data_IF_255069781236
#
_entry.id   IF_255069781236
#
_cell.length_a   1.000
_cell.length_b   1.000
_cell.length_c   1.000
_cell.angle_alpha   90.00
_cell.angle_beta   90.00
_cell.angle_gamma   90.00
#
_symmetry.space_group_name_H-M   'P 1'
#
loop_
_entity.id
_entity.type
_entity.pdbx_description
1 polymer ?
#
# COMPACT_ATOMS: atom_id res chain seq x y z
N UNK A 1 18.23 86.85 2.06
CA UNK A 1 19.18 85.68 2.57
C UNK A 1 18.59 84.77 2.54
N UNK A 2 18.40 83.80 1.64
CA UNK A 2 17.44 82.62 1.95
C UNK A 2 18.33 81.48 2.15
N UNK A 3 18.29 80.43 3.59
CA UNK A 3 19.33 79.77 3.69
C UNK A 3 18.00 78.15 3.02
N UNK A 4 18.30 77.91 2.41
CA UNK A 4 18.05 76.07 1.95
C UNK A 4 18.72 75.26 2.78
N UNK A 5 17.75 74.61 3.71
CA UNK A 5 18.26 73.08 4.40
C UNK A 5 17.95 72.29 3.73
N UNK A 6 19.22 71.23 3.74
CA UNK A 6 19.55 70.36 2.57
C UNK A 6 18.89 68.95 3.86
N UNK A 7 17.84 68.27 3.57
CA UNK A 7 18.08 67.12 4.25
C UNK A 7 19.18 65.96 4.32
N UNK A 8 19.43 65.28 5.70
CA UNK A 8 20.53 64.44 5.73
C UNK A 8 20.09 62.92 5.44
N UNK A 9 21.29 62.29 5.68
CA UNK A 9 20.86 61.05 4.73
C UNK A 9 20.33 60.01 5.50
N UNK A 10 18.91 59.60 5.38
CA UNK A 10 18.68 58.51 5.62
C UNK A 10 19.02 57.36 6.20
N UNK A 11 18.76 56.40 7.70
CA UNK A 11 19.60 55.67 7.77
C UNK A 11 19.35 54.22 7.32
N UNK A 12 20.11 53.40 7.03
CA UNK A 12 19.85 52.04 6.77
C UNK A 12 18.87 50.74 7.32
N UNK A 13 17.42 50.68 6.65
CA UNK A 13 16.95 50.42 7.71
C UNK A 13 17.53 48.52 7.89
N UNK A 14 17.45 48.78 9.37
CA UNK A 14 18.33 47.25 9.54
C UNK A 14 17.40 46.21 9.60
N UNK A 15 17.16 45.26 8.21
CA UNK A 15 16.67 44.53 7.62
C UNK A 15 16.38 43.15 8.39
N UNK A 16 15.37 42.68 9.46
CA UNK A 16 14.78 41.51 10.35
C UNK A 16 15.62 40.41 9.67
N UNK A 17 16.28 39.41 10.40
CA UNK A 17 16.51 38.53 10.21
C UNK A 17 15.55 37.37 9.63
N UNK A 18 15.40 36.75 8.69
CA UNK A 18 14.71 35.68 8.52
C UNK A 18 14.40 34.53 9.32
N UNK A 19 13.74 33.91 9.84
CA UNK A 19 13.47 32.91 10.80
C UNK A 19 14.19 31.98 9.79
N UNK A 20 15.09 30.82 11.10
CA UNK A 20 15.18 29.89 9.87
C UNK A 20 14.45 28.99 9.37
N UNK A 21 14.35 28.38 8.70
CA UNK A 21 13.19 27.09 8.00
C UNK A 21 13.11 26.53 8.66
N UNK A 22 11.57 25.79 9.37
CA UNK A 22 11.56 25.30 10.27
C UNK A 22 11.32 23.80 9.77
N UNK A 23 12.53 23.07 10.86
CA UNK A 23 12.60 21.73 10.14
C UNK A 23 11.84 20.99 10.11
N UNK A 24 11.51 20.42 8.72
CA UNK A 24 10.40 19.73 8.01
C UNK A 24 10.15 18.51 9.29
N UNK A 25 9.37 18.38 9.96
CA UNK A 25 8.35 17.48 10.32
C UNK A 25 9.08 15.72 9.60
N UNK A 26 9.60 15.11 10.38
CA UNK A 26 10.23 13.75 10.05
C UNK A 26 8.79 12.80 9.39
N UNK A 27 8.59 12.07 8.29
CA UNK A 27 7.92 11.51 7.55
C UNK A 27 7.75 10.31 7.44
N UNK A 28 7.25 9.29 7.38
CA UNK A 28 7.46 7.63 7.07
C UNK A 28 6.02 7.40 6.16
N UNK A 29 6.87 7.24 4.96
CA UNK A 29 6.21 6.65 4.01
C UNK A 29 4.99 5.16 4.30
N UNK A 30 3.84 4.79 4.68
CA UNK A 30 3.43 4.43 4.66
C UNK A 30 2.18 3.09 4.24
N UNK A 31 1.90 1.97 4.42
CA UNK A 31 0.85 1.37 3.67
C UNK A 31 0.11 0.36 4.46
N UNK A 32 -1.11 -0.47 4.36
CA UNK A 32 -1.48 -1.30 4.90
C UNK A 32 -1.55 -2.27 3.95
N UNK A 33 -1.29 -3.40 4.17
CA UNK A 33 -0.91 -4.94 3.15
C UNK A 33 -1.84 -6.34 3.97
N UNK A 34 -1.32 -7.22 3.06
CA UNK A 34 -1.89 -8.27 3.42
C UNK A 34 -0.53 -8.92 2.71
N UNK A 35 0.38 -9.89 4.04
CA UNK A 35 1.87 -9.90 3.82
C UNK A 35 1.76 -11.71 3.88
N UNK A 36 2.08 -12.07 2.66
CA UNK A 36 2.25 -13.58 2.69
C UNK A 36 3.61 -14.03 3.40
N UNK A 37 3.57 -15.64 3.49
CA UNK A 37 4.79 -16.29 3.63
C UNK A 37 5.47 -16.68 2.92
N UNK A 38 6.29 -17.33 2.92
CA UNK A 38 7.50 -17.56 2.33
C UNK A 38 7.21 -18.43 1.35
N UNK A 39 6.17 -19.57 1.49
CA UNK A 39 5.79 -20.75 0.79
C UNK A 39 4.88 -20.09 -0.56
N UNK A 40 3.95 -19.27 0.14
CA UNK A 40 3.06 -18.89 -0.73
C UNK A 40 3.94 -17.76 -1.57
N UNK A 41 5.04 -16.63 -1.43
CA UNK A 41 5.66 -16.30 -2.16
C UNK A 41 6.64 -17.14 -2.93
N UNK A 42 7.15 -18.14 -2.75
CA UNK A 42 7.75 -18.89 -3.09
C UNK A 42 7.28 -19.52 -4.09
N UNK A 43 5.49 -19.44 -4.58
CA UNK A 43 5.07 -20.25 -5.04
C UNK A 43 4.79 -19.16 -6.21
N UNK A 44 3.87 -18.36 -6.05
CA UNK A 44 3.59 -17.24 -7.16
C UNK A 44 5.01 -16.61 -7.71
N UNK A 45 6.62 -16.76 -7.11
CA UNK A 45 7.27 -16.46 -8.29
C UNK A 45 7.83 -18.10 -8.92
N UNK A 46 7.67 -18.78 -8.84
CA UNK A 46 7.41 -20.17 -9.52
C UNK A 46 6.57 -20.04 -10.63
N UNK A 47 5.07 -19.80 -10.35
CA UNK A 47 4.20 -19.71 -11.31
C UNK A 47 4.67 -18.84 -12.29
N UNK A 48 5.13 -17.38 -11.58
CA UNK A 48 5.12 -16.20 -12.69
C UNK A 48 6.30 -16.17 -13.67
N UNK A 49 7.61 -16.96 -12.58
CA UNK A 49 8.84 -16.57 -13.34
C UNK A 49 9.06 -16.79 -14.85
N UNK A 50 8.20 -17.71 -15.94
CA UNK A 50 8.38 -17.69 -16.99
C UNK A 50 8.35 -15.79 -17.97
N UNK A 51 7.04 -15.75 -17.37
CA UNK A 51 6.57 -14.50 -17.80
C UNK A 51 7.43 -13.06 -17.60
N UNK A 52 8.00 -12.99 -16.43
CA UNK A 52 8.53 -12.12 -15.57
C UNK A 52 9.68 -11.74 -16.42
N UNK A 53 10.18 -13.45 -16.98
CA UNK A 53 11.56 -13.20 -17.88
C UNK A 53 11.22 -12.96 -19.77
N UNK A 54 10.09 -13.33 -19.90
CA UNK A 54 9.84 -13.14 -21.22
C UNK A 54 9.28 -11.76 -21.18
N UNK A 55 8.95 -10.44 -20.13
CA UNK A 55 8.77 -9.09 -20.01
C UNK A 55 9.78 -8.48 -20.14
N UNK A 56 10.86 -8.81 -20.33
CA UNK A 56 12.20 -8.03 -20.03
C UNK A 56 12.58 -7.49 -19.03
N UNK A 57 11.52 -7.36 -17.73
CA UNK A 57 10.85 -6.47 -16.50
C UNK A 57 11.98 -6.70 -15.62
N UNK A 58 12.25 -5.90 -14.84
CA UNK A 58 13.18 -6.63 -13.14
C UNK A 58 12.03 -7.03 -12.60
N UNK A 59 12.34 -8.46 -12.15
CA UNK A 59 11.40 -9.25 -10.92
C UNK A 59 11.75 -8.18 -9.65
N UNK A 60 10.31 -8.23 -8.61
CA UNK A 60 10.54 -7.99 -7.56
C UNK A 60 11.04 -9.08 -6.58
N UNK A 61 11.63 -8.56 -6.08
CA UNK A 61 11.78 -9.37 -4.54
C UNK A 61 10.92 -9.95 -4.05
N UNK A 62 11.57 -11.65 -3.61
CA UNK A 62 10.33 -12.15 -3.43
C UNK A 62 9.82 -11.91 -2.12
N UNK A 63 10.68 -11.77 -0.64
CA UNK A 63 10.17 -11.20 -0.02
C UNK A 63 9.49 -9.49 0.15
N UNK A 64 9.34 -9.04 -1.03
CA UNK A 64 8.28 -7.42 -1.73
C UNK A 64 7.32 -7.51 -1.64
N UNK A 65 6.88 -9.37 -2.34
CA UNK A 65 5.33 -9.81 -2.52
C UNK A 65 4.67 -9.19 -1.41
N UNK A 66 3.54 -8.70 -1.97
CA UNK A 66 2.30 -8.60 -0.82
C UNK A 66 0.80 -7.78 -1.43
N UNK A 67 -0.17 -7.89 -0.88
CA UNK A 67 -1.54 -6.95 -1.75
C UNK A 67 -1.85 -5.73 -0.42
N UNK A 68 -2.14 -4.74 -1.35
CA UNK A 68 -1.42 -3.41 -0.79
C UNK A 68 -3.26 -3.64 -0.63
N UNK A 69 -3.69 -3.07 0.61
CA UNK A 69 -4.52 -2.80 0.75
C UNK A 69 -5.17 -1.16 1.15
N UNK A 70 -4.12 -0.44 1.76
CA UNK A 70 -4.54 1.06 1.91
C UNK A 70 -3.34 1.75 1.95
N UNK A 71 -2.93 2.34 0.66
CA UNK A 71 -1.57 3.34 0.54
C UNK A 71 -2.05 4.41 1.52
N UNK A 72 -1.08 5.16 2.37
CA UNK A 72 -1.55 5.99 3.12
C UNK A 72 -0.36 6.92 2.41
N UNK A 73 0.28 7.49 1.76
CA UNK A 73 1.84 8.09 1.80
C UNK A 73 2.95 8.40 2.69
N UNK A 74 3.50 10.12 2.50
CA UNK A 74 4.11 10.17 3.66
C UNK A 74 3.44 10.50 4.79
N UNK A 75 3.21 9.88 6.07
CA UNK A 75 3.12 10.21 7.11
C UNK A 75 3.91 10.77 8.46
N UNK A 76 3.26 11.82 8.97
CA UNK A 76 4.42 12.38 10.44
C UNK A 76 4.45 11.43 11.08
N UNK A 77 5.48 11.03 11.69
CA UNK A 77 6.13 10.33 12.43
C UNK A 77 5.10 10.17 13.69
N UNK A 78 4.81 11.45 14.13
CA UNK A 78 4.05 11.37 15.58
C UNK A 78 2.66 10.89 15.62
N UNK A 79 1.77 10.40 13.83
CA UNK A 79 0.98 9.93 13.63
C UNK A 79 1.42 8.50 13.36
N UNK A 80 1.82 7.82 13.44
CA UNK A 80 2.14 6.42 13.49
C UNK A 80 1.59 5.33 14.27
N UNK A 81 1.33 6.26 15.45
CA UNK A 81 0.86 5.39 16.79
C UNK A 81 -0.22 5.35 16.24
N UNK A 82 -1.57 6.72 15.85
CA UNK A 82 -2.47 6.84 15.56
C UNK A 82 -3.27 6.08 14.41
N UNK A 83 -2.57 5.31 13.36
CA UNK A 83 -2.39 4.45 12.51
C UNK A 83 -2.61 2.97 12.90
N UNK A 84 -1.86 2.71 13.66
CA UNK A 84 -1.61 1.45 14.67
C UNK A 84 -2.86 1.37 15.45
N UNK A 85 -3.31 2.02 16.62
CA UNK A 85 -4.54 2.05 16.94
C UNK A 85 -6.08 2.10 16.22
N UNK A 86 -5.72 2.38 15.13
CA UNK A 86 -7.01 2.63 13.89
C UNK A 86 -6.79 1.04 13.57
N UNK A 87 -5.74 0.49 13.13
CA UNK A 87 -5.85 -0.77 12.84
C UNK A 87 -5.67 -1.83 14.03
N UNK A 88 -5.32 -1.49 14.93
CA UNK A 88 -6.60 -2.66 15.89
C UNK A 88 -7.56 -3.09 15.71
N UNK A 89 -8.46 -1.88 15.92
CA UNK A 89 -9.69 -1.57 15.72
C UNK A 89 -10.39 -2.25 14.60
N UNK A 90 -9.99 -2.16 13.27
CA UNK A 90 -10.20 -2.83 12.07
C UNK A 90 -9.84 -3.86 12.33
N UNK A 91 -8.81 -4.55 12.89
CA UNK A 91 -8.99 -5.96 12.91
C UNK A 91 -9.44 -6.61 13.77
N UNK A 92 -10.37 -5.96 15.05
CA UNK A 92 -11.23 -6.59 15.70
C UNK A 92 -12.64 -6.03 15.84
N UNK A 93 -12.77 -5.75 14.61
CA UNK A 93 -14.26 -5.41 14.20
C UNK A 93 -15.00 -6.74 13.36
N UNK A 94 -16.19 -7.02 13.62
CA UNK A 94 -16.65 -8.57 13.38
C UNK A 94 -16.57 -8.73 11.83
N UNK A 95 -16.87 -7.38 11.27
CA UNK A 95 -16.72 -7.62 9.91
C UNK A 95 -15.35 -7.68 9.09
N UNK A 96 -14.85 -7.36 9.90
CA UNK A 96 -13.20 -8.50 9.45
C UNK A 96 -13.16 -10.06 9.23
N UNK A 97 -13.64 -10.38 9.59
CA UNK A 97 -13.96 -12.06 9.43
C UNK A 97 -12.96 -12.93 10.68
N UNK A 98 -13.83 -13.71 11.09
CA UNK A 98 -13.25 -14.64 11.97
C UNK A 98 -12.64 -16.04 11.65
N UNK A 99 -12.63 -15.89 10.16
CA UNK A 99 -12.22 -17.30 8.93
C UNK A 99 -10.53 -16.80 8.12
N UNK A 100 -10.33 -17.08 7.79
CA UNK A 100 -8.78 -17.11 7.05
C UNK A 100 -8.89 -16.64 5.53
N UNK A 101 -8.67 -15.01 5.65
CA UNK A 101 -9.00 -15.04 4.31
C UNK A 101 -8.27 -15.46 2.62
N UNK A 102 -9.39 -15.83 1.83
CA UNK A 102 -8.22 -16.41 0.69
C UNK A 102 -8.04 -15.65 -0.38
N UNK A 103 -7.20 -15.15 -1.18
CA UNK A 103 -7.16 -14.96 -2.55
C UNK A 103 -6.03 -15.48 -3.25
N UNK A 104 -6.59 -16.02 -4.42
CA UNK A 104 -6.12 -16.49 -5.46
C UNK A 104 -5.71 -15.63 -7.04
N UNK A 105 -4.18 -15.91 -7.14
CA UNK A 105 -4.08 -15.64 -8.11
C UNK A 105 -4.10 -16.27 -9.74
N UNK A 106 -5.09 -15.90 -10.63
CA UNK A 106 -5.43 -17.13 -11.74
C UNK A 106 -4.41 -16.44 -13.50
N UNK A 107 -4.59 -14.84 -12.94
CA UNK A 107 -3.82 -14.23 -14.49
C UNK A 107 -2.63 -13.26 -14.33
N UNK A 108 -1.98 -12.87 -15.07
CA UNK A 108 -1.30 -11.76 -15.29
C UNK A 108 -1.66 -10.81 -16.52
N UNK A 109 -1.42 -9.12 -16.01
CA UNK A 109 -1.89 -8.10 -16.59
C UNK A 109 -0.42 -7.16 -16.44
N UNK A 110 -0.12 -6.80 -17.95
CA UNK A 110 0.61 -5.74 -17.97
C UNK A 110 -0.16 -4.37 -18.11
N UNK A 111 0.00 -3.66 -16.87
CA UNK A 111 0.08 -2.40 -16.87
C UNK A 111 0.82 -1.23 -17.84
N UNK A 112 0.75 -1.22 -18.61
CA UNK A 112 1.35 -0.17 -19.59
C UNK A 112 2.36 1.45 -18.63
N UNK A 113 1.59 1.83 -18.00
CA UNK A 113 1.45 3.05 -17.23
C UNK A 113 1.18 2.51 -15.97
N UNK A 114 1.64 1.73 -14.88
CA UNK A 114 3.93 2.46 -14.71
C UNK A 114 4.35 1.52 -15.28
N UNK A 115 4.30 0.54 -16.14
CA UNK A 115 4.95 -0.80 -16.70
C UNK A 115 5.52 -1.80 -15.54
N UNK A 116 4.68 -2.37 -15.06
CA UNK A 116 4.62 -3.64 -14.47
C UNK A 116 3.44 -4.60 -14.62
N UNK A 117 4.27 -5.34 -14.34
CA UNK A 117 3.39 -6.97 -14.68
C UNK A 117 2.50 -7.47 -13.39
N UNK A 118 1.51 -7.48 -13.05
CA UNK A 118 0.76 -8.05 -11.77
C UNK A 118 -0.22 -9.28 -11.60
N UNK A 119 0.34 -10.50 -11.02
CA UNK A 119 -0.59 -11.14 -10.71
C UNK A 119 -1.92 -10.51 -10.24
N UNK A 120 -2.91 -10.86 -10.53
CA UNK A 120 -4.40 -10.78 -10.18
C UNK A 120 -5.31 -11.84 -9.73
N UNK A 121 -6.64 -12.06 -9.57
CA UNK A 121 -7.43 -12.45 -9.26
C UNK A 121 -8.47 -12.24 -10.22
N UNK A 122 -8.90 -12.81 -10.81
CA UNK A 122 -10.11 -12.65 -12.10
C UNK A 122 -11.24 -12.26 -11.90
N UNK A 123 -11.87 -12.86 -10.56
CA UNK A 123 -12.92 -12.22 -9.79
C UNK A 123 -12.73 -10.66 -9.21
N UNK A 124 -11.55 -10.11 -9.03
CA UNK A 124 -11.47 -9.02 -8.41
C UNK A 124 -11.54 -8.20 -9.76
N UNK A 125 -11.85 -8.77 -10.76
CA UNK A 125 -11.93 -7.56 -11.91
C UNK A 125 -13.43 -7.50 -12.27
N UNK A 126 -14.07 -8.04 -11.29
CA UNK A 126 -15.58 -8.33 -11.78
C UNK A 126 -16.44 -6.65 -11.37
N UNK A 127 -16.24 -5.65 -12.17
CA UNK A 127 -16.87 -4.70 -12.63
C UNK A 127 -17.38 -5.05 -14.23
N UNK A 128 -16.62 -6.28 -14.53
CA UNK A 128 -17.78 -6.90 -15.51
C UNK A 128 -18.67 -8.37 -15.86
N UNK A 129 -19.86 -7.52 -15.68
CA UNK A 129 -21.04 -8.71 -14.94
C UNK A 129 -20.70 -10.37 -16.13
N UNK A 130 -20.75 -11.41 -15.55
CA UNK A 130 -21.09 -12.48 -15.68
C UNK A 130 -21.88 -13.08 -14.67
N UNK A 131 -23.54 -13.06 -14.82
CA UNK A 131 -24.41 -13.47 -14.02
C UNK A 131 -24.48 -14.97 -14.34
N UNK A 132 -23.92 -15.43 -12.94
CA UNK A 132 -24.59 -16.99 -12.85
C UNK A 132 -23.80 -18.25 -12.48
N UNK A 133 -22.56 -17.37 -11.62
CA UNK A 133 -21.73 -18.36 -10.96
C UNK A 133 -22.27 -18.38 -9.63
N UNK A 134 -21.99 -19.08 -8.13
CA UNK A 134 -22.25 -18.87 -6.98
C UNK A 134 -21.02 -18.39 -6.57
N UNK A 135 -21.59 -17.53 -5.82
CA UNK A 135 -20.33 -16.28 -5.00
C UNK A 135 -19.68 -17.38 -3.71
N UNK A 136 -18.53 -18.47 -3.92
CA UNK A 136 -18.26 -19.11 -2.54
C UNK A 136 -17.37 -17.68 -1.95
N UNK A 137 -17.75 -17.53 -0.65
CA UNK A 137 -17.60 -16.66 0.23
C UNK A 137 -16.39 -15.93 0.77
N UNK A 138 -15.40 -16.60 -0.12
CA UNK A 138 -13.44 -15.80 0.11
C UNK A 138 -13.31 -14.93 -0.33
N UNK A 139 -13.47 -14.05 -0.78
CA UNK A 139 -13.24 -12.61 -1.56
C UNK A 139 -13.92 -11.45 -0.33
N UNK A 140 -14.66 -11.59 0.02
CA UNK A 140 -15.45 -10.73 0.91
C UNK A 140 -14.43 -9.87 2.05
N UNK A 141 -13.57 -10.64 2.60
CA UNK A 141 -12.70 -10.05 3.33
C UNK A 141 -11.72 -9.20 2.97
N UNK A 142 -11.39 -9.34 2.02
CA UNK A 142 -10.05 -8.08 1.63
C UNK A 142 -10.55 -7.11 1.18
N UNK A 143 -11.72 -7.24 -0.35
CA UNK A 143 -12.14 -5.32 -0.15
C UNK A 143 -12.87 -5.19 1.06
N UNK A 144 -13.73 -5.55 2.02
CA UNK A 144 -14.07 -4.75 3.02
C UNK A 144 -13.19 -4.29 3.79
N UNK A 145 -12.17 -4.98 4.18
CA UNK A 145 -10.98 -4.67 5.06
C UNK A 145 -10.37 -3.50 4.07
N UNK A 146 -9.97 -3.64 3.65
CA UNK A 146 -9.35 -2.39 2.34
C UNK A 146 -10.10 -1.10 2.75
N UNK A 147 -11.64 -1.10 2.67
CA UNK A 147 -12.36 0.00 2.30
C UNK A 147 -12.63 0.38 3.95
N UNK A 148 -12.89 -0.83 5.23
CA UNK A 148 -12.69 -0.01 6.26
C UNK A 148 -11.46 0.15 6.44
N UNK A 149 -10.48 0.09 6.38
CA UNK A 149 -9.31 0.88 6.95
C UNK A 149 -9.12 2.21 5.73
N UNK A 150 -9.38 2.15 4.32
CA UNK A 150 -9.50 3.53 4.21
C UNK A 150 -10.58 4.97 4.53
N UNK A 151 -11.80 3.99 5.02
CA UNK A 151 -12.88 4.80 6.04
C UNK A 151 -12.20 5.63 7.27
N UNK A 152 -11.79 4.11 7.77
CA UNK A 152 -11.26 4.96 9.60
C UNK A 152 -10.24 5.59 9.49
N UNK A 153 -9.35 5.73 8.39
CA UNK A 153 -8.32 6.58 8.28
C UNK A 153 -8.61 7.68 7.78
N UNK A 154 -9.36 7.56 7.01
CA UNK A 154 -9.73 9.47 6.49
C UNK A 154 -10.83 10.22 7.89
N UNK A 155 -11.34 9.75 8.56
CA UNK A 155 -12.21 9.87 9.43
C UNK A 155 -11.42 10.29 10.32
N UNK A 156 -10.10 10.12 10.22
CA UNK A 156 -9.36 10.50 11.18
C UNK A 156 -8.33 11.43 10.65
N UNK A 157 -8.22 11.88 9.26
CA UNK A 157 -7.69 13.14 8.13
C UNK A 157 -6.48 12.71 8.12
N UNK A 158 -6.35 11.15 7.51
CA UNK A 158 -5.20 10.62 6.74
C UNK A 158 -5.73 10.81 5.69
N UNK A 159 -5.23 11.03 4.26
CA UNK A 159 -5.52 11.05 2.88
C UNK A 159 -4.60 9.17 2.31
N UNK A 160 -5.82 8.55 2.14
CA UNK A 160 -5.56 7.35 1.56
C UNK A 160 -5.72 7.09 0.49
N UNK A 161 -5.33 6.49 -0.85
CA UNK A 161 -5.52 5.87 -2.04
C UNK A 161 -6.46 5.69 -2.23
N UNK A 162 -7.86 6.50 -2.45
CA UNK A 162 -9.22 5.69 -2.44
C UNK A 162 -10.17 5.41 -3.79
N UNK A 163 -8.90 4.68 -4.66
CA UNK A 163 -9.25 4.01 -6.01
C UNK A 163 -9.81 2.77 -5.02
N UNK A 164 -10.75 1.93 -6.07
CA UNK A 164 -11.75 1.27 -5.75
C UNK A 164 -9.85 -0.30 -5.47
N UNK A 165 -10.41 -0.73 -4.73
CA UNK A 165 -9.29 -2.38 -4.03
C UNK A 165 -9.46 -3.01 -5.35
N UNK A 166 -8.44 -3.20 -5.81
CA UNK A 166 -8.04 -4.60 -6.79
C UNK A 166 -6.80 -5.59 -6.05
N UNK A 167 -7.44 -6.71 -5.71
CA UNK A 167 -6.45 -7.12 -5.04
C UNK A 167 -5.49 -7.84 -6.53
N UNK A 168 -4.24 -7.68 -6.01
CA UNK A 168 -2.85 -7.41 -6.95
C UNK A 168 -1.50 -7.51 -6.54
N UNK A 169 -0.74 -8.34 -7.17
CA UNK A 169 0.74 -8.27 -6.37
C UNK A 169 1.45 -8.24 -7.07
N UNK A 170 2.28 -7.03 -7.42
CA UNK A 170 3.70 -6.58 -8.39
C UNK A 170 4.48 -7.81 -8.79
N UNK A 171 4.88 -8.57 -9.45
CA UNK A 171 5.62 -9.62 -9.79
C UNK A 171 6.98 -9.22 -10.59
N UNK A 172 6.76 -7.83 -11.34
CA UNK A 172 7.89 -7.35 -12.04
C UNK A 172 7.46 -5.78 -12.63
N UNK A 173 8.69 -4.88 -12.50
CA UNK A 173 8.37 -3.89 -12.61
C UNK A 173 9.52 -3.12 -13.85
N UNK A 174 9.39 -1.85 -14.52
CA UNK A 174 10.30 -1.57 -15.53
C UNK A 174 10.17 -2.55 -16.88
N UNK A 175 9.00 -3.44 -17.18
CA UNK A 175 8.29 -4.58 -18.20
C UNK A 175 8.59 -3.45 -19.42
N UNK A 176 9.62 -4.20 -20.07
CA UNK A 176 9.73 -3.69 -21.76
C UNK A 176 8.89 -3.91 -22.62
N UNK A 177 8.34 -5.69 -22.60
CA UNK A 177 7.22 -5.98 -23.33
C UNK A 177 6.05 -6.97 -22.62
N UNK A 178 4.85 -6.15 -23.18
CA UNK A 178 3.73 -7.39 -22.30
C UNK A 178 3.83 -8.37 -22.63
N UNK A 179 3.85 -9.58 -21.75
CA UNK A 179 4.09 -11.23 -21.99
C UNK A 179 2.71 -11.48 -22.32
N UNK A 180 3.28 -12.19 -23.47
CA UNK A 180 1.69 -12.74 -24.10
C UNK A 180 0.74 -13.54 -23.08
N UNK A 181 -0.72 -13.05 -23.02
CA UNK A 181 -1.86 -13.10 -22.38
C UNK A 181 -1.99 -14.87 -22.05
N UNK A 182 -1.78 -15.34 -20.73
CA UNK A 182 -1.09 -16.64 -20.25
C UNK A 182 -1.75 -16.86 -19.24
N UNK A 183 -3.06 -18.03 -19.21
CA UNK A 183 -3.35 -18.64 -17.93
C UNK A 183 -2.17 -18.79 -16.91
N UNK A 184 -2.82 -18.36 -15.29
CA UNK A 184 -2.14 -18.42 -14.53
C UNK A 184 -2.74 -19.79 -14.07
N UNK A 185 -1.96 -20.71 -13.35
CA UNK A 185 -2.49 -21.90 -12.69
C UNK A 185 -2.62 -20.98 -11.43
N UNK A 186 -3.77 -21.60 -10.75
CA UNK A 186 -4.28 -20.62 -10.05
C UNK A 186 -3.06 -20.81 -8.09
N UNK A 187 -2.85 -19.55 -8.05
CA UNK A 187 -2.21 -19.26 -6.67
C UNK A 187 -2.85 -19.11 -5.49
N UNK A 188 -3.15 -19.77 -4.79
CA UNK A 188 -3.96 -19.58 -3.52
C UNK A 188 -2.93 -18.70 -2.36
N UNK A 189 -3.31 -17.45 -1.81
CA UNK A 189 -2.46 -17.08 -0.52
C UNK A 189 -3.90 -17.24 0.46
N UNK A 190 -3.11 -17.22 1.64
CA UNK A 190 -4.45 -17.41 3.09
C UNK A 190 -3.52 -16.50 3.66
N UNK A 191 -4.59 -15.69 4.55
CA UNK A 191 -4.36 -14.27 5.64
C UNK A 191 -5.25 -14.68 6.61
N UNK A 192 -4.67 -14.28 7.82
CA UNK A 192 -5.12 -14.35 9.15
C UNK A 192 -4.68 -13.18 9.81
N UNK A 193 -4.11 -12.28 9.58
CA UNK A 193 -3.50 -10.95 9.38
C UNK A 193 -3.17 -10.25 8.50
N UNK A 194 -3.73 -8.78 8.61
CA UNK A 194 -2.93 -7.61 7.56
C UNK A 194 -1.94 -6.72 8.46
N UNK A 195 -0.77 -6.22 7.94
CA UNK A 195 0.35 -5.44 8.62
C UNK A 195 0.48 -4.02 8.22
N UNK A 196 0.83 -2.92 8.86
CA UNK A 196 1.25 -1.97 8.55
C UNK A 196 2.91 -1.89 7.99
N UNK A 197 3.13 -1.37 6.91
CA UNK A 197 4.57 -1.65 6.46
C UNK A 197 4.68 -0.23 5.90
N UNK A 198 6.16 0.05 6.74
CA UNK A 198 6.93 1.11 5.81
C UNK A 198 7.68 1.18 4.74
N UNK A 199 7.47 1.64 3.82
CA UNK A 199 7.94 1.82 2.28
C UNK A 199 9.49 3.31 2.78
N UNK A 200 10.58 2.36 2.38
CA UNK A 200 12.18 3.16 2.18
C UNK A 200 12.47 3.05 0.42
N UNK A 201 12.79 4.32 0.34
CA UNK A 201 13.11 4.44 -0.93
C UNK A 201 14.79 4.39 -1.17
N UNK A 202 15.22 2.92 -1.79
CA UNK A 202 16.97 2.63 -1.72
C UNK A 202 16.86 3.00 -3.36
N UNK A 203 18.64 3.19 -3.83
CA UNK A 203 18.90 3.13 -4.83
C UNK A 203 18.53 1.53 -5.71
N UNK A 204 18.69 0.92 -5.29
CA UNK A 204 18.19 -0.75 -5.70
C UNK A 204 16.52 -0.89 -5.74
N UNK A 205 16.23 0.33 -5.36
CA UNK A 205 14.26 -0.20 -4.89
C UNK A 205 13.96 0.10 -3.51
N UNK A 206 12.52 -0.24 -3.68
CA UNK A 206 11.90 -0.25 -2.45
C UNK A 206 12.27 -1.14 -1.23
N UNK A 207 12.58 -0.90 -0.11
CA UNK A 207 12.59 -1.98 0.46
C UNK A 207 11.36 -1.55 1.83
N UNK A 208 10.73 -2.89 1.96
CA UNK A 208 9.78 -2.49 3.15
C UNK A 208 9.89 -3.68 4.45
N UNK A 209 9.76 -2.72 5.24
CA UNK A 209 9.87 -3.25 7.07
C UNK A 209 8.16 -3.40 7.56
N UNK A 210 7.57 -4.20 8.11
CA UNK A 210 6.64 -4.45 9.05
C UNK A 210 7.00 -3.78 10.18
N UNK A 211 6.14 -2.94 10.35
CA UNK A 211 5.88 -2.01 11.98
C UNK A 211 5.26 -2.69 12.67
N UNK A 212 3.87 -3.38 12.11
CA UNK A 212 3.05 -3.97 13.13
C UNK A 212 1.95 -5.30 12.42
N UNK A 213 1.82 -6.11 12.56
CA UNK A 213 0.69 -7.06 12.24
C UNK A 213 -0.40 -7.47 12.98
N UNK A 214 -1.22 -7.47 12.83
CA UNK A 214 -2.95 -7.46 13.33
C UNK A 214 -3.78 -8.31 13.15
N UNK A 215 -4.09 -9.40 13.69
CA UNK A 215 -4.75 -10.55 13.82
C UNK A 215 -6.10 -10.03 13.61
N UNK A 216 -6.67 -11.00 12.91
CA UNK A 216 -8.12 -11.16 12.03
C UNK A 216 -8.99 -12.15 13.20
N UNK A 217 -10.26 -11.34 13.55
CA UNK A 217 -10.88 -11.81 14.58
C UNK A 217 -10.84 -12.20 15.88
N UNK A 218 -9.68 -11.93 16.26
CA UNK A 218 -8.93 -12.00 17.61
C UNK A 218 -9.52 -10.80 18.72
N UNK A 219 -10.91 -10.58 19.61
CA UNK A 219 -10.61 -10.03 20.65
C UNK A 219 -9.91 -10.33 21.48
N UNK A 220 -8.76 -9.05 22.17
CA UNK A 220 -8.07 -9.29 23.52
C UNK A 220 -8.50 -10.39 24.81
N UNK A 221 -9.16 -10.96 24.79
CA UNK A 221 -9.78 -10.99 26.13
C UNK A 221 -9.32 -12.93 25.85
N UNK A 222 -8.07 -13.47 26.43
CA UNK A 222 -7.97 -14.61 27.12
C UNK A 222 -6.29 -14.57 27.94
N UNK A 223 -6.52 -13.46 28.70
CA UNK A 223 -5.74 -13.72 29.61
C UNK A 223 -6.66 -14.34 30.98
N UNK A 224 -6.71 -15.27 31.17
CA UNK A 224 -7.12 -16.11 32.69
C UNK A 224 -6.07 -16.85 33.17
#
# INVERSE_FOLDING_TARGET
>A
MSGTRQPGPSAPSAERPEPPPEAREPTRRLFFALWPDAGQRAALVHATRKAVRSSGGRPVPEESLHVTLAFLGSVPERRVAELQAIARRVAEAPEAGGAPMLVSFDRLVHWAKPRILCALNAEGSAGFETAGAPRVGALAGAPALAESLKGETTARGFTPDLKPFHAHVTVARKVAHAPAAQPLSPVPWTFDAFALIESRTEPAGPVYSVIESYLLGKTENEHE
#
